data_IF_533529426954
#
_entry.id   IF_533529426954
#
_cell.length_a   1.000
_cell.length_b   1.000
_cell.length_c   1.000
_cell.angle_alpha   90.00
_cell.angle_beta   90.00
_cell.angle_gamma   90.00
#
_symmetry.space_group_name_H-M   'P 1'
#
loop_
_entity.id
_entity.type
_entity.pdbx_description
1 polymer ?
#
# COMPACT_ATOMS: atom_id res chain seq x y z
N UNK A 1 -1.77 -16.92 -3.84
CA UNK A 1 -2.34 -17.32 -5.04
C UNK A 1 -1.71 -17.54 -6.26
N UNK A 2 -0.80 -17.26 -6.32
CA UNK A 2 0.33 -17.98 -7.33
C UNK A 2 1.07 -19.25 -6.77
N UNK A 3 1.34 -19.75 -5.57
CA UNK A 3 1.47 -21.29 -4.91
C UNK A 3 0.38 -22.15 -5.26
N UNK A 4 -0.55 -21.14 -4.91
CA UNK A 4 -1.70 -22.58 -4.61
C UNK A 4 -2.37 -22.66 -6.50
N UNK A 5 -2.38 -21.95 -7.13
CA UNK A 5 -2.41 -22.31 -8.71
C UNK A 5 -1.43 -23.01 -9.36
N UNK A 6 -0.11 -23.17 -8.82
CA UNK A 6 0.94 -24.16 -9.60
C UNK A 6 1.41 -25.14 -8.59
N UNK A 7 0.77 -25.17 -7.53
CA UNK A 7 0.96 -25.85 -6.53
C UNK A 7 2.52 -26.29 -6.05
N UNK A 8 3.19 -25.03 -5.69
CA UNK A 8 4.10 -25.20 -5.51
C UNK A 8 4.18 -25.40 -4.17
N UNK A 9 5.88 -26.33 -4.01
CA UNK A 9 6.25 -27.00 -2.47
C UNK A 9 6.76 -25.48 -1.41
N UNK A 10 6.90 -25.44 -0.19
CA UNK A 10 7.59 -24.48 0.24
C UNK A 10 8.54 -24.11 0.04
N UNK A 11 9.89 -24.37 -0.01
CA UNK A 11 10.85 -23.94 -0.71
C UNK A 11 11.12 -23.52 -2.07
N UNK A 12 9.98 -23.88 -2.60
CA UNK A 12 10.28 -22.73 -4.23
C UNK A 12 9.78 -21.30 -3.89
N UNK A 13 8.68 -21.38 -2.65
CA UNK A 13 7.74 -20.09 -2.52
C UNK A 13 8.78 -19.25 -1.58
N UNK A 14 9.67 -19.94 -0.74
CA UNK A 14 10.46 -19.42 0.36
C UNK A 14 12.29 -18.62 -1.03
N UNK A 15 12.13 -19.20 -1.95
CA UNK A 15 13.19 -18.80 -2.83
C UNK A 15 12.57 -17.41 -3.61
N UNK A 16 11.33 -17.73 -4.24
CA UNK A 16 10.40 -17.18 -5.16
C UNK A 16 9.98 -15.01 -4.27
N UNK A 17 9.76 -15.36 -2.87
CA UNK A 17 9.34 -14.55 -1.75
C UNK A 17 10.58 -13.80 -1.63
N UNK A 18 12.33 -14.38 -1.31
CA UNK A 18 13.62 -13.88 -0.65
C UNK A 18 13.80 -13.06 -2.27
N UNK A 19 13.77 -13.63 -3.46
CA UNK A 19 13.74 -13.00 -4.78
C UNK A 19 12.83 -11.76 -5.33
N UNK A 20 11.82 -11.92 -4.74
CA UNK A 20 10.72 -10.63 -5.05
C UNK A 20 11.09 -9.97 -4.11
N UNK A 21 11.14 -9.85 -2.95
CA UNK A 21 11.73 -8.80 -1.74
C UNK A 21 12.72 -8.43 -1.93
N UNK A 22 13.73 -8.60 -2.32
CA UNK A 22 15.07 -8.06 -3.15
C UNK A 22 15.05 -6.97 -3.88
N UNK A 23 14.29 -7.43 -4.88
CA UNK A 23 13.64 -6.73 -6.11
C UNK A 23 12.65 -5.33 -6.04
N UNK A 24 12.05 -6.04 -5.06
CA UNK A 24 10.74 -4.84 -4.93
C UNK A 24 10.72 -3.86 -3.38
N UNK A 25 11.65 -3.93 -2.55
CA UNK A 25 11.69 -3.59 -1.49
C UNK A 25 12.16 -1.71 -1.72
N UNK A 26 11.16 -0.82 -1.56
CA UNK A 26 11.27 0.42 -1.70
C UNK A 26 10.39 1.05 -1.00
N UNK A 27 10.88 2.40 -0.33
CA UNK A 27 10.82 3.33 0.96
C UNK A 27 9.56 4.04 0.78
N UNK A 28 8.80 4.05 1.79
CA UNK A 28 7.55 5.10 2.03
C UNK A 28 7.87 6.38 0.68
N UNK A 29 8.92 7.12 0.77
CA UNK A 29 9.85 8.26 0.09
C UNK A 29 8.69 8.13 -1.57
N UNK A 30 8.78 6.98 -1.77
CA UNK A 30 8.02 6.79 -3.66
C UNK A 30 6.92 7.25 -3.43
N UNK A 31 6.17 7.24 -2.42
CA UNK A 31 4.56 7.49 -2.46
C UNK A 31 4.53 8.83 -1.85
N UNK A 32 5.25 9.49 -1.12
CA UNK A 32 5.51 10.91 -0.41
C UNK A 32 6.19 12.33 -0.75
N UNK A 33 5.45 13.29 -1.07
CA UNK A 33 5.68 14.45 -1.21
C UNK A 33 5.55 14.46 -2.69
N UNK A 34 5.99 15.24 -3.57
CA UNK A 34 5.45 15.21 -5.25
C UNK A 34 5.13 14.08 -5.55
N UNK A 35 3.80 13.93 -6.10
CA UNK A 35 3.22 12.13 -6.15
C UNK A 35 3.41 12.72 -8.38
N UNK A 36 3.88 11.20 -8.49
CA UNK A 36 4.74 10.79 -9.52
C UNK A 36 3.71 9.80 -10.40
N UNK A 37 3.66 9.25 -11.47
CA UNK A 37 2.63 8.14 -11.94
C UNK A 37 3.63 7.07 -11.99
N UNK A 38 4.36 7.01 -11.91
CA UNK A 38 5.55 5.34 -10.81
C UNK A 38 4.18 5.23 -9.47
N UNK A 39 3.56 6.14 -8.56
CA UNK A 39 2.44 5.82 -7.30
C UNK A 39 1.57 4.79 -8.10
N UNK A 40 1.51 4.87 -9.72
CA UNK A 40 0.00 3.72 -10.45
C UNK A 40 0.46 2.97 -10.67
N UNK A 41 2.10 2.59 -11.16
CA UNK A 41 2.71 1.65 -11.51
C UNK A 41 3.40 0.58 -11.05
N UNK A 42 3.78 0.93 -10.04
CA UNK A 42 4.38 0.51 -8.68
C UNK A 42 3.76 -0.80 -8.39
N UNK A 43 2.40 -0.89 -7.81
CA UNK A 43 1.81 -2.19 -7.36
C UNK A 43 1.78 -3.14 -8.79
N UNK A 44 1.91 -2.86 -10.05
CA UNK A 44 1.22 -3.76 -11.24
C UNK A 44 3.36 -4.05 -11.59
N UNK A 45 4.22 -3.42 -11.36
CA UNK A 45 5.38 -3.42 -11.51
C UNK A 45 5.96 -4.37 -10.31
N UNK A 46 5.69 -4.53 -9.49
CA UNK A 46 5.96 -5.62 -8.18
C UNK A 46 4.89 -6.91 -8.40
N UNK A 47 3.80 -6.67 -8.99
CA UNK A 47 3.35 -8.16 -9.26
C UNK A 47 4.10 -8.69 -10.55
N UNK A 48 4.75 -8.04 -11.49
CA UNK A 48 5.56 -8.44 -12.34
C UNK A 48 6.75 -9.00 -11.86
N UNK A 49 7.29 -8.16 -11.28
CA UNK A 49 8.21 -9.25 -10.03
C UNK A 49 8.38 -10.38 -9.66
N UNK A 50 6.64 -10.19 -8.78
CA UNK A 50 6.78 -11.49 -8.20
C UNK A 50 6.57 -12.51 -9.15
N UNK A 51 5.93 -12.40 -10.36
CA UNK A 51 5.72 -13.33 -11.40
C UNK A 51 7.25 -14.12 -11.91
N UNK A 52 7.99 -12.82 -12.49
CA UNK A 52 9.08 -13.64 -12.38
C UNK A 52 10.20 -14.35 -11.52
N UNK A 53 9.72 -13.81 -10.34
CA UNK A 53 10.95 -14.30 -9.09
C UNK A 53 10.22 -15.76 -8.87
N UNK A 54 8.55 -15.96 -9.29
CA UNK A 54 8.44 -17.41 -8.96
C UNK A 54 9.01 -18.18 -10.01
N UNK A 55 9.15 -17.83 -11.38
CA UNK A 55 9.76 -18.63 -12.79
C UNK A 55 11.55 -19.01 -12.81
N UNK A 56 12.49 -17.87 -11.90
CA UNK A 56 13.17 -18.28 -11.17
C UNK A 56 13.26 -19.24 -10.46
N UNK A 57 12.38 -19.01 -9.41
CA UNK A 57 12.47 -20.37 -8.27
C UNK A 57 12.35 -21.52 -8.64
N UNK A 58 11.39 -21.85 -9.49
CA UNK A 58 10.90 -22.75 -10.23
C UNK A 58 11.75 -23.20 -10.89
N UNK A 59 12.78 -22.61 -11.81
CA UNK A 59 14.16 -23.07 -11.86
C UNK A 59 15.07 -23.67 -11.35
N UNK A 60 15.10 -23.40 -10.24
CA UNK A 60 15.95 -23.45 -9.40
C UNK A 60 17.13 -22.55 -8.85
N UNK A 61 16.50 -20.94 -9.39
CA UNK A 61 17.76 -20.63 -8.78
C UNK A 61 17.29 -19.90 -7.34
N UNK A 62 18.17 -19.51 -6.54
CA UNK A 62 18.18 -19.37 -5.10
C UNK A 62 17.77 -17.87 -4.97
N UNK A 63 17.54 -17.64 -3.59
CA UNK A 63 17.45 -16.16 -3.23
C UNK A 63 18.73 -15.77 -2.05
N UNK A 64 18.60 -14.42 -2.42
CA UNK A 64 19.65 -13.94 -1.17
C UNK A 64 19.30 -14.65 0.19
N UNK A 65 20.00 -15.37 1.31
CA UNK A 65 19.38 -15.64 2.70
C UNK A 65 20.82 -15.33 3.52
N UNK A 66 19.83 -15.01 4.96
CA UNK A 66 18.39 -15.05 5.29
C UNK A 66 18.41 -12.82 4.92
N UNK A 67 17.54 -13.42 3.87
CA UNK A 67 17.01 -11.86 3.61
C UNK A 67 16.39 -10.92 4.41
N UNK A 68 15.55 -11.45 4.83
CA UNK A 68 15.19 -11.28 6.44
C UNK A 68 15.60 -11.05 7.71
N UNK A 69 15.92 -11.89 8.31
CA UNK A 69 16.82 -12.27 9.83
C UNK A 69 17.97 -11.37 9.98
N UNK A 70 18.73 -11.51 8.35
CA UNK A 70 20.12 -10.83 8.25
C UNK A 70 20.35 -9.81 9.45
N UNK A 71 21.96 -9.40 9.62
CA UNK A 71 22.44 -8.29 10.25
C UNK A 71 21.84 -7.15 9.60
N UNK A 72 22.22 -7.10 7.50
CA UNK A 72 21.75 -6.51 6.74
C UNK A 72 20.74 -6.47 6.37
N UNK A 73 19.64 -7.09 6.82
CA UNK A 73 17.95 -7.42 6.49
C UNK A 73 17.64 -6.52 6.66
N UNK A 74 16.25 -6.72 5.91
CA UNK A 74 14.97 -6.00 5.91
C UNK A 74 14.19 -5.57 7.17
N UNK A 75 14.54 -6.80 8.36
CA UNK A 75 13.89 -6.35 9.96
C UNK A 75 14.82 -5.77 10.35
N UNK A 76 15.96 -5.36 10.46
CA UNK A 76 16.99 -5.03 11.11
C UNK A 76 16.82 -3.13 10.12
N UNK A 77 16.79 -2.78 8.76
CA UNK A 77 16.92 -1.90 8.44
C UNK A 77 16.13 -1.03 8.25
N UNK A 78 15.15 -1.79 7.73
CA UNK A 78 13.44 -0.99 7.23
C UNK A 78 12.35 -1.40 8.26
N UNK A 79 12.42 -2.31 9.24
CA UNK A 79 11.63 -2.35 9.97
C UNK A 79 11.73 -2.19 11.48
N UNK A 80 11.36 -2.86 12.84
CA UNK A 80 11.57 -3.11 14.18
C UNK A 80 13.09 -2.95 14.63
N UNK A 81 14.09 -2.76 13.74
CA UNK A 81 15.74 -3.07 14.08
C UNK A 81 15.73 -4.36 14.35
N UNK A 82 17.60 -5.22 14.80
CA UNK A 82 18.05 -6.17 14.47
C UNK A 82 17.23 -7.28 15.42
N UNK A 83 16.78 -6.49 16.31
CA UNK A 83 16.02 -7.37 17.44
C UNK A 83 14.37 -7.77 17.83
N UNK A 84 14.09 -7.44 16.54
CA UNK A 84 12.31 -7.45 16.15
C UNK A 84 11.96 -8.80 15.85
N UNK A 85 10.99 -9.38 16.00
CA UNK A 85 10.61 -10.54 15.33
C UNK A 85 8.96 -9.97 14.93
N UNK A 86 8.62 -11.01 13.94
CA UNK A 86 7.57 -10.63 13.15
C UNK A 86 6.94 -12.26 13.04
N UNK A 87 6.03 -12.16 13.11
CA UNK A 87 5.25 -13.39 12.92
C UNK A 87 3.74 -13.02 11.80
N UNK A 88 3.33 -14.02 10.99
CA UNK A 88 2.63 -13.64 9.98
C UNK A 88 1.65 -15.33 10.36
N UNK A 89 0.71 -14.49 10.72
CA UNK A 89 -0.50 -15.47 10.56
C UNK A 89 -1.10 -15.85 9.47
N UNK A 90 -0.54 -17.54 9.34
CA UNK A 90 -1.30 -17.98 7.83
C UNK A 90 -2.52 -18.34 8.14
N UNK A 91 -3.53 -18.92 7.41
CA UNK A 91 -4.42 -20.00 7.11
C UNK A 91 -3.85 -21.21 7.26
N UNK A 92 -4.26 -21.87 8.37
CA UNK A 92 -4.01 -23.39 8.57
C UNK A 92 -4.42 -24.70 7.63
N UNK A 93 -4.08 -25.35 7.22
CA UNK A 93 -4.15 -26.33 6.20
C UNK A 93 -5.96 -26.94 6.25
N UNK A 94 -6.85 -26.50 4.68
CA UNK A 94 -8.10 -26.60 5.02
C UNK A 94 -8.75 -25.69 5.08
N UNK A 95 -8.33 -24.31 5.98
CA UNK A 95 -8.47 -23.43 6.32
C UNK A 95 -8.92 -22.45 5.17
N UNK A 96 -10.13 -21.27 5.02
CA UNK A 96 -10.19 -20.64 3.69
C UNK A 96 -9.60 -19.27 3.91
N UNK A 97 -9.32 -18.92 2.66
CA UNK A 97 -8.06 -18.18 2.90
C UNK A 97 -9.28 -16.84 2.50
N UNK A 98 -9.29 -16.34 3.38
CA UNK A 98 -10.48 -15.27 3.45
C UNK A 98 -10.29 -13.89 3.71
N UNK A 99 -8.91 -13.75 3.87
CA UNK A 99 -8.68 -12.36 3.97
C UNK A 99 -9.15 -11.19 3.00
N UNK A 100 -9.13 -11.37 1.82
CA UNK A 100 -9.65 -10.94 0.59
C UNK A 100 -11.13 -10.52 0.85
N UNK A 101 -11.86 -11.21 1.64
CA UNK A 101 -13.54 -10.82 2.02
C UNK A 101 -13.22 -9.86 2.97
N UNK A 102 -12.63 -9.44 3.48
CA UNK A 102 -12.22 -8.57 4.93
C UNK A 102 -11.63 -7.58 4.56
N UNK A 103 -11.67 -6.55 3.30
CA UNK A 103 -11.54 -5.80 2.26
C UNK A 103 -12.36 -4.99 1.85
N UNK A 104 -12.86 -3.85 1.23
CA UNK A 104 -13.41 -3.48 0.31
C UNK A 104 -12.94 -2.33 -0.20
N UNK A 105 -13.14 -2.10 -2.02
CA UNK A 105 -12.75 -1.11 -2.61
C UNK A 105 -13.68 0.12 -2.47
N UNK A 106 -12.59 0.92 -2.76
CA UNK A 106 -12.91 2.87 -2.54
C UNK A 106 -14.36 2.92 -3.98
N UNK A 107 -15.23 3.85 -3.00
CA UNK A 107 -16.52 4.18 -3.88
C UNK A 107 -16.08 5.38 -5.17
N UNK A 108 -15.24 6.52 -4.59
CA UNK A 108 -14.71 7.45 -4.91
C UNK A 108 -13.53 7.14 -5.85
N UNK A 109 -12.63 7.70 -6.52
CA UNK A 109 -11.10 7.28 -7.19
C UNK A 109 -10.80 8.78 -6.26
N UNK A 110 -10.37 8.56 -5.10
CA UNK A 110 -9.32 9.47 -4.49
C UNK A 110 -9.00 8.64 -3.19
N UNK A 111 -7.97 9.57 -2.27
CA UNK A 111 -7.45 8.87 -1.45
C UNK A 111 -8.59 8.10 -0.09
N UNK A 112 -7.97 7.07 0.41
CA UNK A 112 -8.95 6.43 1.46
C UNK A 112 -9.60 7.33 2.55
N UNK A 113 -8.93 8.00 2.87
CA UNK A 113 -9.38 9.33 4.10
C UNK A 113 -10.03 9.87 3.75
N UNK A 114 -10.52 10.49 1.82
CA UNK A 114 -11.32 11.29 1.69
C UNK A 114 -12.78 10.58 1.27
N UNK A 115 -12.84 9.20 1.29
CA UNK A 115 -14.09 8.68 0.76
C UNK A 115 -15.36 9.34 1.84
N UNK A 116 -14.92 9.42 3.44
CA UNK A 116 -16.22 9.79 3.81
C UNK A 116 -16.53 11.61 3.81
N UNK A 117 -15.31 12.61 3.71
CA UNK A 117 -15.57 13.86 3.34
C UNK A 117 -16.32 13.94 1.79
N UNK A 118 -16.40 13.07 0.83
CA UNK A 118 -16.94 13.33 -0.07
C UNK A 118 -18.13 12.74 -0.21
N UNK A 119 -18.73 11.70 0.15
CA UNK A 119 -19.52 11.20 0.65
C UNK A 119 -20.67 12.20 1.24
N UNK A 120 -20.12 12.79 2.58
CA UNK A 120 -20.83 13.51 3.17
C UNK A 120 -21.06 15.11 2.54
N UNK A 121 -20.16 15.42 1.30
CA UNK A 121 -20.24 16.86 0.30
C UNK A 121 -21.71 16.09 -0.37
N UNK A 122 -21.73 15.23 -0.95
CA UNK A 122 -22.74 14.93 -1.50
C UNK A 122 -24.13 14.77 -0.81
N UNK A 123 -23.92 14.11 0.67
CA UNK A 123 -25.15 14.43 1.29
C UNK A 123 -25.64 16.01 1.25
N UNK A 124 -24.33 17.14 2.07
CA UNK A 124 -24.89 18.52 2.12
C UNK A 124 -25.57 19.06 0.32
N UNK A 125 -24.53 18.83 -0.46
CA UNK A 125 -24.89 19.45 -1.69
C UNK A 125 -26.86 19.75 -1.92
N UNK A 126 -27.80 18.82 -1.47
CA UNK A 126 -29.00 19.19 -1.71
C UNK A 126 -29.42 20.33 -0.63
N UNK A 127 -29.06 20.29 0.53
CA UNK A 127 -29.16 21.18 1.65
C UNK A 127 -28.38 22.75 1.58
N UNK A 128 -27.64 22.69 0.30
CA UNK A 128 -26.79 24.05 0.40
C UNK A 128 -27.30 24.85 -0.41
N UNK A 129 -27.98 24.06 -1.33
CA UNK A 129 -28.21 24.57 -3.04
C UNK A 129 -27.54 25.42 -3.48
N UNK A 130 -26.75 26.69 -3.23
CA UNK A 130 -25.66 27.40 -4.12
C UNK A 130 -24.86 27.31 -3.40
N UNK A 131 -24.00 26.62 -3.91
CA UNK A 131 -22.41 26.54 -4.00
C UNK A 131 -21.61 27.88 -2.93
N UNK A 132 -21.96 28.73 -4.32
CA UNK A 132 -21.26 30.05 -4.23
C UNK A 132 -21.90 30.65 -2.60
N UNK A 133 -22.62 30.47 -2.12
CA UNK A 133 -23.07 31.11 -0.61
C UNK A 133 -22.41 30.22 0.45
N UNK A 134 -21.50 29.68 0.45
CA UNK A 134 -20.60 29.26 0.90
C UNK A 134 -19.44 30.00 1.57
N UNK A 135 -18.89 30.25 2.41
CA UNK A 135 -18.20 31.37 2.93
C UNK A 135 -16.79 30.45 3.54
N UNK A 136 -17.11 29.21 4.64
CA UNK A 136 -16.05 28.56 4.84
C UNK A 136 -16.50 26.83 5.06
N UNK A 137 -15.67 26.15 5.02
CA UNK A 137 -15.37 24.88 5.33
C UNK A 137 -15.05 24.47 6.27
N UNK A 138 -15.36 23.93 7.46
CA UNK A 138 -14.70 23.69 7.92
C UNK A 138 -14.62 21.96 8.66
N UNK A 139 -13.69 21.01 8.39
CA UNK A 139 -13.68 19.67 8.30
C UNK A 139 -13.13 19.53 9.81
N UNK A 140 -13.69 18.19 10.62
CA UNK A 140 -13.63 17.93 11.76
C UNK A 140 -13.35 16.39 11.53
N UNK A 141 -11.94 15.93 11.64
CA UNK A 141 -11.39 14.32 10.98
C UNK A 141 -10.26 14.00 11.75
N UNK A 142 -10.08 12.72 11.70
CA UNK A 142 -9.08 11.89 12.92
C UNK A 142 -7.70 12.75 12.93
N UNK A 143 -6.60 13.12 13.83
CA UNK A 143 -5.27 13.37 13.78
C UNK A 143 -4.66 12.39 12.44
N UNK A 144 -4.70 10.97 12.20
CA UNK A 144 -4.45 10.43 11.20
C UNK A 144 -4.58 10.71 9.47
N UNK A 145 -6.20 11.14 9.31
CA UNK A 145 -6.28 11.78 8.16
C UNK A 145 -6.06 13.10 7.94
N UNK A 146 -5.99 14.13 9.08
CA UNK A 146 -5.30 15.60 8.86
C UNK A 146 -4.15 15.59 8.30
N UNK A 147 -3.03 14.15 9.06
CA UNK A 147 -1.76 14.14 8.73
C UNK A 147 -1.45 13.39 7.53
N UNK A 148 -2.52 12.72 6.71
CA UNK A 148 -2.37 11.81 5.78
C UNK A 148 -2.63 12.73 4.05
N UNK A 149 -3.59 13.64 4.25
CA UNK A 149 -4.10 13.95 3.11
C UNK A 149 -4.63 15.82 3.61
N UNK A 150 -4.75 16.58 4.83
CA UNK A 150 -4.79 17.50 5.69
C UNK A 150 -3.87 18.50 5.18
N UNK A 151 -3.59 19.32 6.13
CA UNK A 151 -2.99 20.37 5.76
C UNK A 151 -1.26 20.69 4.95
N UNK A 152 -0.98 19.83 4.45
CA UNK A 152 0.31 19.45 4.23
C UNK A 152 1.57 19.41 5.34
N UNK A 153 1.47 18.99 6.39
CA UNK A 153 2.15 18.44 7.10
C UNK A 153 3.09 17.86 6.35
N UNK A 154 3.06 17.17 5.53
CA UNK A 154 4.36 16.43 4.61
C UNK A 154 4.57 17.78 3.08
N UNK A 155 3.83 18.34 2.41
CA UNK A 155 3.91 19.18 1.26
C UNK A 155 2.90 20.62 1.58
N UNK A 156 3.64 21.82 1.94
CA UNK A 156 2.89 22.89 2.13
C UNK A 156 2.07 23.40 0.76
N UNK A 157 2.66 22.66 -0.54
CA UNK A 157 1.90 23.20 -1.98
C UNK A 157 1.08 21.93 -1.83
N UNK A 158 0.54 21.04 -1.02
CA UNK A 158 -0.47 20.19 -1.34
C UNK A 158 -2.12 20.70 -1.58
N UNK A 159 -2.22 21.99 -0.76
CA UNK A 159 -3.48 22.85 -0.96
C UNK A 159 -3.22 24.14 -2.31
N UNK A 160 -2.31 23.74 -2.53
CA UNK A 160 -2.27 24.39 -4.03
C UNK A 160 -3.32 23.50 -5.28
N UNK A 161 -4.12 24.56 -5.34
CA UNK A 161 -5.39 23.87 -6.82
C UNK A 161 -4.87 23.46 -7.52
N UNK A 162 -3.66 24.13 -8.19
CA UNK A 162 -2.74 23.67 -9.25
C UNK A 162 -1.78 22.08 -9.10
N UNK A 163 -1.62 22.14 -7.63
CA UNK A 163 -0.57 21.12 -7.35
C UNK A 163 -1.17 20.05 -6.85
N UNK A 164 -1.94 20.14 -6.49
CA UNK A 164 -3.22 19.06 -5.73
C UNK A 164 -3.36 17.83 -7.07
N UNK A 165 -3.38 16.79 -7.69
CA UNK A 165 -3.65 16.11 -8.95
C UNK A 165 -4.11 14.47 -8.37
N UNK A 166 -4.21 14.83 -6.34
CA UNK A 166 -4.95 13.79 -6.71
C UNK A 166 -6.49 13.29 -6.01
N UNK A 167 -6.73 14.73 -6.78
CA UNK A 167 -8.79 14.43 -6.78
C UNK A 167 -9.03 14.36 -7.84
#
# INVERSE_FOLDING_TARGET
>A
CIRDRLDLDTETVYQAIGQALHTTTATRQSRKGEISSWKAYAPAFAGKMAVEAVDRAMRGEGAPAPIWEGEDGVIAWLLGGPKAEYAVPLPGPGEAKRGILDTYTKEHSAEYQSQAPIDLAFRLRERIGDPGRIASIVLHTSHHTHHVIGTGSNDPQKFDPGASRET
#
